data_IF_871436262981
#
_entry.id   IF_871436262981
#
_cell.length_a   1.000
_cell.length_b   1.000
_cell.length_c   1.000
_cell.angle_alpha   90.00
_cell.angle_beta   90.00
_cell.angle_gamma   90.00
#
_symmetry.space_group_name_H-M   'P 1'
#
loop_
_entity.id
_entity.type
_entity.pdbx_description
1 polymer ?
#
# COMPACT_ATOMS: atom_id res chain seq x y z
N UNK A 1 10.91 20.55 -2.97
CA UNK A 1 11.04 19.18 -3.56
C UNK A 1 9.65 19.00 -3.18
N UNK A 2 8.03 18.41 -3.41
CA UNK A 2 7.37 17.76 -3.07
C UNK A 2 7.21 16.30 -3.28
N UNK A 3 6.72 15.54 -2.65
CA UNK A 3 6.33 14.10 -2.61
C UNK A 3 4.87 13.93 -2.32
N UNK A 4 3.97 13.70 -3.57
CA UNK A 4 2.78 12.73 -3.12
C UNK A 4 3.23 11.00 -2.97
N UNK A 5 2.86 10.78 -1.33
CA UNK A 5 3.36 9.26 -0.54
C UNK A 5 2.55 8.94 -1.08
N UNK A 6 1.09 8.74 -1.92
CA UNK A 6 -0.37 7.99 -1.95
C UNK A 6 -1.16 8.40 -2.92
N UNK A 7 -0.67 7.86 -4.06
CA UNK A 7 -1.25 8.14 -5.13
C UNK A 7 -1.94 6.84 -6.06
N UNK A 8 -3.24 6.61 -6.60
CA UNK A 8 -3.89 5.93 -7.18
C UNK A 8 -4.03 6.19 -8.43
N UNK A 9 -2.54 6.43 -9.34
CA UNK A 9 -2.51 6.56 -11.01
C UNK A 9 -3.47 5.35 -12.07
N UNK A 10 -3.18 4.22 -10.95
CA UNK A 10 -3.54 2.73 -11.43
C UNK A 10 -5.00 2.74 -11.26
N UNK A 11 -5.79 3.69 -11.14
CA UNK A 11 -7.38 3.80 -10.94
C UNK A 11 -7.93 4.05 -11.97
N UNK A 12 -9.07 3.09 -12.12
CA UNK A 12 -9.88 3.45 -13.57
C UNK A 12 -10.11 5.02 -13.65
N UNK A 13 -10.26 5.80 -12.83
CA UNK A 13 -10.34 7.04 -13.37
C UNK A 13 -9.25 7.94 -14.38
N UNK A 14 -8.31 7.18 -13.80
CA UNK A 14 -7.15 7.78 -15.12
C UNK A 14 -6.70 7.20 -16.26
N UNK A 15 -7.58 6.03 -16.52
CA UNK A 15 -7.48 4.82 -17.52
C UNK A 15 -7.46 5.78 -18.87
N UNK A 16 -7.96 6.42 -18.94
CA UNK A 16 -7.92 7.86 -20.53
C UNK A 16 -7.07 8.67 -20.90
N UNK A 17 -6.08 9.65 -19.52
CA UNK A 17 -5.31 10.43 -19.13
C UNK A 17 -4.30 9.70 -18.40
N UNK A 18 -4.18 8.70 -18.41
CA UNK A 18 -2.55 8.34 -17.51
C UNK A 18 -1.76 8.98 -17.85
N UNK A 19 -1.00 8.95 -19.18
CA UNK A 19 0.15 9.40 -19.75
C UNK A 19 0.20 11.01 -19.41
N UNK A 20 -1.04 11.53 -19.77
CA UNK A 20 -1.31 12.94 -19.33
C UNK A 20 -1.06 13.35 -17.95
N UNK A 21 -1.23 12.80 -17.23
CA UNK A 21 -1.15 12.88 -15.82
C UNK A 21 0.31 12.54 -15.11
N UNK A 22 0.59 11.36 -15.28
CA UNK A 22 2.19 11.09 -15.34
C UNK A 22 3.00 12.26 -16.28
N UNK A 23 2.61 13.04 -16.87
CA UNK A 23 3.61 14.19 -17.92
C UNK A 23 3.56 15.46 -17.19
N UNK A 24 2.41 15.78 -16.79
CA UNK A 24 2.34 16.53 -15.80
C UNK A 24 2.66 16.62 -13.98
N UNK A 25 2.83 15.85 -13.55
CA UNK A 25 3.59 15.13 -12.71
C UNK A 25 4.93 15.29 -13.33
N UNK A 26 5.74 14.73 -14.06
CA UNK A 26 7.06 14.99 -14.21
C UNK A 26 7.39 16.42 -14.37
N UNK A 27 6.73 17.33 -15.03
CA UNK A 27 6.73 19.22 -15.28
C UNK A 27 6.71 19.91 -14.33
N UNK A 28 5.96 18.88 -13.06
CA UNK A 28 6.06 19.94 -11.69
C UNK A 28 6.91 19.59 -10.93
N UNK A 29 8.14 18.65 -11.56
CA UNK A 29 9.32 17.67 -10.66
C UNK A 29 8.92 17.22 -9.37
N UNK A 30 7.09 16.94 -9.40
CA UNK A 30 6.79 15.74 -8.00
C UNK A 30 7.00 14.63 -8.17
N UNK A 31 7.64 13.98 -6.89
CA UNK A 31 7.54 12.84 -6.88
C UNK A 31 6.41 11.68 -6.66
N UNK A 32 6.66 10.54 -7.00
CA UNK A 32 5.11 10.06 -6.38
C UNK A 32 5.09 8.53 -6.30
N UNK A 33 4.83 7.97 -4.85
CA UNK A 33 4.62 6.53 -5.35
C UNK A 33 2.71 6.44 -5.29
N UNK A 34 3.47 5.29 -5.90
CA UNK A 34 1.74 4.49 -6.87
C UNK A 34 1.31 3.48 -5.89
N UNK A 35 0.23 2.96 -5.63
CA UNK A 35 -0.32 1.95 -4.45
C UNK A 35 -0.67 1.45 -5.23
N UNK A 36 -0.71 0.02 -5.08
CA UNK A 36 -1.27 -1.37 -5.59
C UNK A 36 -1.94 -1.63 -4.45
N UNK A 37 -3.10 -2.25 -4.74
CA UNK A 37 -3.99 -2.44 -3.34
C UNK A 37 -4.75 -4.12 -4.11
N UNK A 38 -4.16 -4.48 -4.84
CA UNK A 38 -4.21 -6.25 -4.98
C UNK A 38 -2.78 -6.52 -5.72
N UNK A 39 -2.83 -7.82 -6.17
CA UNK A 39 -1.53 -7.90 -7.37
C UNK A 39 -1.51 -7.97 -8.54
N UNK A 40 -2.30 -7.54 -9.07
CA UNK A 40 -2.83 -6.76 -10.84
C UNK A 40 -2.20 -5.68 -10.53
N UNK A 41 -2.93 -4.67 -9.50
CA UNK A 41 -2.35 -3.27 -9.36
C UNK A 41 -1.12 -2.79 -8.72
N UNK A 42 -0.73 -3.79 -7.90
CA UNK A 42 0.88 -3.89 -7.76
C UNK A 42 1.93 -4.08 -8.74
N UNK A 43 1.25 -4.95 -9.92
CA UNK A 43 2.58 -4.96 -10.79
C UNK A 43 1.95 -4.09 -11.66
N UNK A 44 0.61 -3.30 -11.83
CA UNK A 44 0.98 -2.35 -12.87
C UNK A 44 1.36 -1.08 -12.25
N UNK A 45 1.60 -0.60 -10.76
CA UNK A 45 2.38 0.81 -9.99
C UNK A 45 3.70 0.12 -10.41
N UNK A 46 4.36 -0.81 -10.12
CA UNK A 46 6.00 -0.98 -10.38
C UNK A 46 5.82 -0.68 -12.09
N UNK A 47 5.47 -1.46 -12.75
CA UNK A 47 5.60 -1.47 -14.27
C UNK A 47 5.44 0.15 -14.69
N UNK A 48 4.69 1.04 -14.23
CA UNK A 48 4.58 2.56 -14.05
C UNK A 48 5.87 3.17 -13.81
N UNK A 49 6.25 2.96 -12.76
CA UNK A 49 7.59 3.49 -11.53
C UNK A 49 9.01 3.35 -12.62
N UNK A 50 8.61 2.15 -12.82
CA UNK A 50 10.43 1.72 -14.07
C UNK A 50 10.40 2.56 -14.79
N UNK A 51 8.86 3.07 -16.06
CA UNK A 51 9.32 4.06 -16.86
C UNK A 51 9.63 5.43 -16.78
N UNK A 52 9.15 5.79 -15.56
CA UNK A 52 9.65 7.33 -15.01
C UNK A 52 10.41 7.16 -13.89
N UNK A 53 11.60 8.39 -13.36
CA UNK A 53 12.84 8.63 -13.11
C UNK A 53 11.78 9.23 -11.35
N UNK A 54 10.43 9.93 -11.33
CA UNK A 54 10.24 10.78 -10.13
C UNK A 54 8.83 9.74 -9.77
N UNK A 55 8.79 8.31 -10.22
CA UNK A 55 7.65 7.44 -9.54
C UNK A 55 8.53 5.98 -8.91
N UNK A 56 7.84 5.86 -7.86
CA UNK A 56 7.92 4.50 -7.13
C UNK A 56 6.41 3.88 -6.86
N UNK A 57 6.85 2.66 -6.47
CA UNK A 57 5.26 2.22 -6.18
C UNK A 57 5.52 1.17 -4.72
N UNK A 58 4.18 1.17 -4.24
CA UNK A 58 3.76 -0.06 -3.11
C UNK A 58 3.30 -0.92 -3.45
N UNK A 59 3.80 -2.22 -2.75
CA UNK A 59 2.88 -3.42 -3.40
C UNK A 59 2.07 -4.15 -2.51
N UNK A 60 0.94 -4.45 -2.44
CA UNK A 60 -0.03 -5.03 -1.43
C UNK A 60 -1.39 -5.34 -1.57
N UNK A 61 -2.07 -5.80 -0.67
CA UNK A 61 -3.50 -6.16 -0.52
C UNK A 61 -4.27 -5.26 0.52
N UNK A 62 -5.11 -4.57 -0.05
CA UNK A 62 -5.85 -3.87 0.56
C UNK A 62 -6.96 -4.51 1.38
N UNK A 63 -7.65 -4.43 2.50
CA UNK A 63 -8.59 -5.26 2.86
C UNK A 63 -9.75 -4.86 2.78
N UNK A 64 -10.09 -4.76 1.56
CA UNK A 64 -11.34 -4.98 0.55
C UNK A 64 -10.91 -6.13 0.00
N UNK A 65 -9.68 -6.21 -0.69
CA UNK A 65 -9.36 -7.41 -1.43
C UNK A 65 -9.00 -8.93 -1.09
N UNK A 66 -8.54 -8.85 0.36
CA UNK A 66 -8.09 -10.28 1.44
C UNK A 66 -9.06 -11.27 0.75
N UNK A 67 -8.33 -12.04 0.86
CA UNK A 67 -9.17 -13.39 0.66
C UNK A 67 -8.35 -15.18 0.86
N UNK A 68 -8.95 -16.06 1.67
CA UNK A 68 -8.49 -17.36 1.86
C UNK A 68 -7.35 -17.68 0.99
N UNK A 69 -7.33 -17.65 0.07
CA UNK A 69 -6.51 -18.40 -1.21
C UNK A 69 -4.93 -17.57 -1.78
N UNK A 70 -5.07 -16.68 -1.12
CA UNK A 70 -3.38 -15.69 -0.97
C UNK A 70 -1.95 -16.02 -1.10
N UNK A 71 -1.96 -17.29 -0.43
CA UNK A 71 -0.22 -17.39 -0.36
C UNK A 71 0.20 -17.81 -1.76
N UNK A 72 0.01 -17.91 -3.03
CA UNK A 72 0.91 -17.50 -3.85
C UNK A 72 0.64 -15.90 -4.29
N UNK A 73 -0.13 -15.18 -3.86
CA UNK A 73 -0.39 -13.75 -4.07
C UNK A 73 0.97 -13.28 -3.05
N UNK A 74 1.04 -13.51 -1.68
CA UNK A 74 1.98 -13.22 -1.43
C UNK A 74 3.11 -13.69 -1.91
N UNK A 75 3.81 -14.45 -2.42
CA UNK A 75 4.68 -15.02 -2.51
C UNK A 75 5.18 -13.85 -4.05
N UNK A 76 4.40 -13.83 -5.10
CA UNK A 76 4.26 -12.63 -5.74
C UNK A 76 4.51 -11.15 -5.65
N UNK A 77 3.59 -10.90 -4.76
CA UNK A 77 4.11 -9.47 -4.32
C UNK A 77 5.50 -9.41 -3.24
N UNK A 78 6.25 -10.17 -2.71
CA UNK A 78 7.10 -10.48 -2.35
C UNK A 78 8.73 -10.36 -3.21
N UNK A 79 8.47 -11.19 -4.88
CA UNK A 79 9.16 -10.87 -5.82
C UNK A 79 9.15 -9.13 -6.23
N UNK A 80 7.86 -8.58 -6.52
CA UNK A 80 7.59 -7.78 -6.67
C UNK A 80 8.16 -6.43 -5.93
N UNK A 81 8.40 -6.58 -4.59
CA UNK A 81 8.90 -5.99 -3.26
C UNK A 81 10.56 -5.72 -3.39
N UNK A 82 10.88 -6.82 -4.29
CA UNK A 82 12.77 -6.63 -4.08
C UNK A 82 12.64 -5.96 -5.28
N UNK A 83 11.90 -5.15 -6.01
CA UNK A 83 12.73 -4.33 -6.99
C UNK A 83 12.78 -2.76 -6.78
N UNK A 84 13.79 -2.16 -7.04
CA UNK A 84 14.19 -0.66 -6.38
C UNK A 84 13.26 0.07 -6.98
N UNK A 85 12.69 0.13 -7.43
CA UNK A 85 11.17 0.71 -7.66
C UNK A 85 10.30 0.65 -6.85
N UNK A 86 9.85 -0.47 -6.23
CA UNK A 86 8.76 -0.97 -4.96
C UNK A 86 9.81 -0.90 -3.36
N UNK A 87 8.87 0.36 -3.06
CA UNK A 87 9.86 0.88 -2.17
C UNK A 87 8.94 0.69 -0.43
N UNK A 88 7.92 -0.16 -0.46
CA UNK A 88 7.00 -0.42 0.95
C UNK A 88 5.92 -1.35 0.37
N UNK A 89 5.68 -1.97 1.53
CA UNK A 89 4.52 -2.60 1.50
C UNK A 89 2.92 -1.93 1.83
N UNK A 90 2.26 -1.82 0.92
CA UNK A 90 1.14 -0.77 0.93
C UNK A 90 0.49 -1.17 -0.20
N UNK A 91 -1.13 -0.88 -0.33
CA UNK A 91 -1.73 -0.50 0.96
C UNK A 91 -2.27 -1.87 1.45
N UNK A 92 -1.72 -1.49 2.95
CA UNK A 92 -2.37 -3.12 4.03
C UNK A 92 -3.19 -2.43 5.10
N UNK A 93 -3.86 -3.16 5.72
CA UNK A 93 -4.50 -3.33 7.11
C UNK A 93 -6.05 -3.64 7.09
N UNK A 94 -6.63 -2.56 7.64
CA UNK A 94 -8.20 -2.54 8.44
C UNK A 94 -9.61 -1.99 8.23
N UNK A 95 -10.25 -2.01 7.39
CA UNK A 95 -11.56 -1.06 7.36
C UNK A 95 -12.80 -1.66 8.01
N UNK A 96 -13.23 -1.57 9.02
CA UNK A 96 -14.21 -2.05 9.94
C UNK A 96 -15.65 -0.88 9.42
N UNK A 97 -15.47 -0.02 8.91
CA UNK A 97 -16.44 0.70 8.72
C UNK A 97 -16.92 0.11 7.57
N UNK A 98 -16.70 -0.47 6.19
CA UNK A 98 -17.40 -1.00 5.01
C UNK A 98 -17.91 -2.08 5.35
N UNK A 99 -17.13 -3.26 6.00
CA UNK A 99 -17.76 -4.59 6.02
C UNK A 99 -17.34 -5.57 5.14
N UNK A 100 -16.46 -4.95 3.91
CA UNK A 100 -16.65 -6.41 2.44
C UNK A 100 -15.76 -7.36 3.06
N UNK A 101 -14.77 -7.15 3.64
CA UNK A 101 -14.59 -9.24 3.98
C UNK A 101 -15.04 -8.79 5.32
N UNK A 102 -14.20 -10.59 5.81
CA UNK A 102 -14.70 -11.05 7.22
C UNK A 102 -13.22 -10.00 7.95
N UNK A 103 -13.32 -9.94 9.31
CA UNK A 103 -12.54 -8.74 9.80
C UNK A 103 -11.44 -9.81 10.67
N UNK A 104 -11.87 -11.06 10.82
CA UNK A 104 -10.88 -11.86 11.10
C UNK A 104 -9.51 -12.18 10.06
N UNK A 105 -10.28 -11.99 9.13
CA UNK A 105 -9.32 -12.44 7.75
C UNK A 105 -8.37 -11.36 7.24
N UNK A 106 -9.24 -10.06 7.73
CA UNK A 106 -8.35 -8.70 7.61
C UNK A 106 -6.95 -8.40 8.47
N UNK A 107 -7.35 -8.68 9.50
CA UNK A 107 -6.53 -9.07 10.73
C UNK A 107 -5.35 -9.70 10.03
N UNK A 108 -5.76 -11.06 9.69
CA UNK A 108 -4.74 -12.62 9.52
C UNK A 108 -3.78 -11.99 8.36
N UNK A 109 -4.67 -11.29 6.98
CA UNK A 109 -3.71 -10.63 5.99
C UNK A 109 -2.91 -9.43 6.14
N UNK A 110 -3.71 -8.18 7.48
CA UNK A 110 -2.44 -7.37 7.32
C UNK A 110 -1.29 -8.01 8.86
N UNK A 111 -1.57 -9.19 9.00
CA UNK A 111 -0.68 -9.39 10.06
C UNK A 111 0.51 -10.23 9.35
N UNK A 112 0.26 -10.79 8.32
CA UNK A 112 1.42 -11.39 7.21
C UNK A 112 1.82 -9.71 5.91
N UNK A 113 1.36 -9.36 5.87
CA UNK A 113 2.26 -8.43 5.17
C UNK A 113 2.62 -7.63 5.60
N UNK A 114 2.64 -6.98 7.11
CA UNK A 114 3.41 -6.75 8.69
C UNK A 114 4.73 -7.25 8.17
N UNK A 115 4.72 -8.62 8.57
CA UNK A 115 5.78 -9.48 8.17
C UNK A 115 6.60 -9.57 7.36
N UNK A 116 6.19 -9.60 5.65
CA UNK A 116 6.59 -9.32 4.66
C UNK A 116 7.15 -8.05 4.84
N UNK A 117 7.18 -6.52 5.27
CA UNK A 117 7.53 -5.53 5.03
C UNK A 117 8.73 -5.81 6.18
N UNK A 118 9.10 -6.20 7.13
CA UNK A 118 9.76 -6.64 8.31
C UNK A 118 10.84 -7.52 7.70
N UNK A 119 10.63 -8.58 7.10
CA UNK A 119 11.32 -9.46 6.47
C UNK A 119 12.31 -9.06 5.26
N UNK A 120 11.85 -8.23 4.38
CA UNK A 120 12.64 -7.13 3.36
C UNK A 120 13.23 -6.04 3.98
N UNK A 121 13.09 -5.75 5.36
CA UNK A 121 13.35 -4.59 6.13
C UNK A 121 12.66 -3.58 4.83
N UNK A 122 11.87 -3.08 4.63
CA UNK A 122 11.06 -2.14 3.57
C UNK A 122 10.04 -1.16 4.69
N UNK A 123 9.83 -0.10 4.23
CA UNK A 123 8.51 0.42 5.00
C UNK A 123 7.10 -0.17 4.72
N UNK A 124 5.92 -0.20 5.44
CA UNK A 124 4.61 -0.03 5.40
C UNK A 124 3.81 0.95 5.14
N UNK A 125 2.52 0.29 4.40
CA UNK A 125 1.82 1.91 4.27
C UNK A 125 0.14 1.50 4.88
N UNK A 126 -0.09 1.73 5.59
CA UNK A 126 -1.47 0.93 6.47
C UNK A 126 -2.42 2.07 6.11
N UNK A 127 -3.33 1.37 5.68
CA UNK A 127 -5.07 1.54 5.36
C UNK A 127 -5.88 1.47 7.20
N UNK A 128 -6.46 2.34 7.61
CA UNK A 128 -6.99 1.78 9.18
C UNK A 128 -8.44 2.96 8.85
N UNK A 129 -9.56 2.16 9.29
CA UNK A 129 -11.19 3.02 9.11
C UNK A 129 -11.42 2.42 10.23
N UNK A 130 -11.88 2.72 11.56
CA UNK A 130 -12.71 2.71 12.89
C UNK A 130 -11.88 1.63 13.04
N UNK A 131 -10.69 0.97 12.81
CA UNK A 131 -9.81 0.39 13.09
C UNK A 131 -7.66 0.55 13.62
N UNK A 132 -8.34 1.54 14.17
CA UNK A 132 -6.56 2.36 15.11
C UNK A 132 -5.99 1.29 15.88
N UNK A 133 -6.82 0.98 16.79
CA UNK A 133 -6.03 0.05 18.33
C UNK A 133 -5.92 -1.10 17.77
N UNK A 134 -7.31 -1.95 17.23
CA UNK A 134 -6.47 -3.14 16.26
C UNK A 134 -5.36 -3.07 15.35
N UNK A 135 -5.28 -2.09 14.48
CA UNK A 135 -4.20 -1.73 13.72
C UNK A 135 -2.69 -1.60 14.28
N UNK A 136 -2.99 -0.80 15.55
CA UNK A 136 -1.81 -0.27 16.40
C UNK A 136 -1.09 -1.96 17.16
N UNK A 137 -2.26 -2.61 17.71
CA UNK A 137 -1.65 -3.62 18.74
C UNK A 137 -1.42 -4.45 18.00
N UNK A 138 -1.86 -4.89 16.29
CA UNK A 138 -0.66 -6.11 15.34
C UNK A 138 0.58 -5.70 15.22
N UNK A 139 0.58 -3.76 14.76
CA UNK A 139 1.92 -3.36 14.90
C UNK A 139 2.99 -3.47 15.81
N UNK A 140 3.09 -3.42 17.18
CA UNK A 140 3.27 -3.54 18.11
C UNK A 140 3.55 -4.86 18.70
N UNK A 141 2.50 -5.66 18.07
CA UNK A 141 3.00 -7.34 18.39
C UNK A 141 3.69 -7.98 17.78
N UNK A 142 4.13 -7.47 16.46
CA UNK A 142 5.18 -7.41 15.80
C UNK A 142 6.66 -6.71 15.82
N UNK A 143 6.63 -5.56 16.54
CA UNK A 143 7.70 -4.94 16.74
C UNK A 143 8.40 -4.48 15.91
N UNK A 144 7.55 -4.12 14.77
CA UNK A 144 8.33 -3.15 13.12
C UNK A 144 7.84 -2.09 13.35
N UNK A 145 8.32 -1.08 13.38
CA UNK A 145 8.12 0.15 13.31
C UNK A 145 8.41 1.04 12.61
N UNK A 146 8.17 0.70 11.52
CA UNK A 146 8.65 1.31 9.66
C UNK A 146 7.31 1.41 9.03
N UNK A 147 6.67 2.51 9.36
CA UNK A 147 5.67 2.73 7.94
C UNK A 147 4.60 3.87 8.68
N UNK A 148 3.95 4.32 7.93
CA UNK A 148 2.67 5.22 8.27
C UNK A 148 1.42 5.01 7.86
N UNK A 149 0.46 5.61 8.69
CA UNK A 149 -1.11 5.71 8.21
C UNK A 149 -1.31 6.47 7.10
N UNK A 150 -1.53 6.06 5.71
CA UNK A 150 -2.33 7.22 5.07
C UNK A 150 -3.18 7.64 5.35
N UNK A 151 -3.91 9.26 5.11
CA UNK A 151 -5.02 9.83 4.70
C UNK A 151 -5.55 9.61 6.35
N UNK A 152 -4.86 9.74 7.75
CA UNK A 152 -5.13 9.53 9.30
C UNK A 152 -6.09 10.65 9.35
N UNK A 153 -7.42 9.71 9.87
CA UNK A 153 -8.55 10.79 10.03
C UNK A 153 -8.91 10.93 11.51
N UNK A 154 -8.27 10.26 12.62
CA UNK A 154 -8.08 9.59 14.08
C UNK A 154 -7.96 11.34 14.40
N UNK A 155 -7.60 10.97 15.76
CA UNK A 155 -8.15 12.64 16.46
C UNK A 155 -6.74 12.38 17.32
N UNK A 156 -6.71 13.22 18.07
CA UNK A 156 -5.20 13.79 18.51
C UNK A 156 -4.67 12.75 19.70
N UNK A 157 -5.46 11.91 20.45
CA UNK A 157 -5.42 10.71 21.11
C UNK A 157 -4.68 9.59 20.40
N UNK A 158 -4.98 9.44 19.33
CA UNK A 158 -4.11 8.68 18.41
C UNK A 158 -3.07 8.92 17.50
N UNK A 159 -2.89 10.41 17.24
CA UNK A 159 -1.63 10.73 17.27
C UNK A 159 -0.56 10.81 17.77
#
# INVERSE_FOLDING_TARGET
MLIDSHAHLISEFYKENLEEEILKTREKEVFVNNIGFNLESSKEAVAIAKKNKNFFASVGIHPYDVSDSEKETIVELKKLAQDKKAIAIGEIGLDFYRQITDFNLQREKFEEQIYLAKELNIPFIVHSRKSFDDSLDIIKKIGYFNGIFHSFDYGINEA
#
